data_IF_928175990530
#
_entry.id   IF_928175990530
#
_cell.length_a   1.000
_cell.length_b   1.000
_cell.length_c   1.000
_cell.angle_alpha   90.00
_cell.angle_beta   90.00
_cell.angle_gamma   90.00
#
_symmetry.space_group_name_H-M   'P 1'
#
loop_
_entity.id
_entity.type
_entity.pdbx_description
1 polymer ?
#
# COMPACT_ATOMS: atom_id res chain seq x y z
N UNK A 1 6.78 2.09 -11.23
CA UNK A 1 7.66 2.79 -10.56
C UNK A 1 7.23 4.65 -11.54
N UNK A 2 6.73 4.24 -12.66
CA UNK A 2 5.93 5.16 -12.84
C UNK A 2 5.01 6.30 -12.28
N UNK A 3 4.32 5.97 -11.38
CA UNK A 3 3.68 7.08 -10.67
C UNK A 3 4.08 6.98 -9.27
N UNK A 4 5.09 6.49 -8.74
CA UNK A 4 5.56 6.83 -7.69
C UNK A 4 5.91 8.19 -7.27
N UNK A 5 7.05 8.78 -8.25
CA UNK A 5 7.56 10.38 -8.20
C UNK A 5 6.34 11.11 -8.43
N UNK A 6 5.15 10.76 -9.13
CA UNK A 6 3.97 11.85 -9.06
C UNK A 6 3.48 11.82 -7.82
N UNK A 7 3.23 10.35 -7.21
CA UNK A 7 2.41 10.31 -5.83
C UNK A 7 2.75 11.09 -5.00
N UNK A 8 4.17 10.80 -4.84
CA UNK A 8 4.94 11.20 -3.39
C UNK A 8 4.75 13.03 -3.41
N UNK A 9 4.88 13.92 -4.37
CA UNK A 9 4.73 15.57 -4.31
C UNK A 9 2.87 15.52 -3.69
N UNK A 10 2.06 14.20 -3.58
CA UNK A 10 0.61 14.49 -3.16
C UNK A 10 0.84 13.60 -1.52
N UNK A 11 1.52 13.26 -1.14
CA UNK A 11 1.36 12.06 -0.08
C UNK A 11 1.80 13.57 1.67
N UNK A 12 2.67 14.09 1.23
CA UNK A 12 2.94 15.44 2.18
C UNK A 12 1.64 16.43 2.56
N UNK A 13 0.48 16.42 1.59
CA UNK A 13 -1.12 17.03 2.25
C UNK A 13 -1.82 16.13 3.49
N UNK A 14 -1.49 14.53 3.73
CA UNK A 14 -2.46 14.16 4.59
C UNK A 14 -1.43 13.37 5.76
N UNK A 15 -2.34 13.95 6.41
CA UNK A 15 -1.57 13.30 8.03
C UNK A 15 -1.48 12.11 8.35
N UNK A 16 -1.93 11.25 7.72
CA UNK A 16 -2.12 9.75 7.48
C UNK A 16 -2.06 8.92 6.00
N UNK A 17 -1.05 8.28 5.43
CA UNK A 17 -1.54 7.48 4.28
C UNK A 17 -1.62 5.65 4.16
N UNK A 18 -2.61 5.49 3.51
CA UNK A 18 -2.52 4.20 4.24
C UNK A 18 -1.93 3.10 2.68
N UNK A 19 -0.95 1.95 3.03
CA UNK A 19 -0.51 1.81 0.97
C UNK A 19 -1.22 0.56 1.01
N UNK A 20 -1.84 0.13 0.16
CA UNK A 20 -2.65 -0.87 -0.34
C UNK A 20 -2.02 -1.40 -1.55
N UNK A 21 -0.77 -2.41 -1.14
CA UNK A 21 0.04 -2.19 -2.70
C UNK A 21 -0.45 -3.93 -2.82
N UNK A 22 -0.01 -4.22 -4.09
CA UNK A 22 0.30 -5.71 -4.53
C UNK A 22 1.33 -6.65 -3.01
N UNK A 23 0.96 -7.74 -3.20
CA UNK A 23 1.62 -8.09 -1.80
C UNK A 23 2.50 -8.96 -2.30
N UNK A 24 3.88 -8.59 -3.52
CA UNK A 24 4.94 -9.05 -3.66
C UNK A 24 6.23 -8.41 -3.61
N UNK A 25 7.17 -8.71 -4.09
CA UNK A 25 8.32 -8.00 -3.64
C UNK A 25 8.42 -6.59 -4.31
N UNK A 26 7.40 -6.08 -5.66
CA UNK A 26 7.27 -4.89 -6.20
C UNK A 26 6.74 -4.37 -5.19
N UNK A 27 5.74 -4.68 -4.90
CA UNK A 27 5.00 -3.89 -3.61
C UNK A 27 5.43 -3.21 -2.77
N UNK A 28 6.15 -4.42 -2.09
CA UNK A 28 6.91 -4.18 -0.62
C UNK A 28 8.11 -2.86 -0.85
N UNK A 29 8.73 -3.20 -2.33
CA UNK A 29 9.96 -1.94 -2.63
C UNK A 29 8.83 -0.57 -2.98
N UNK A 30 7.94 -0.87 -3.50
CA UNK A 30 7.36 0.25 -3.32
C UNK A 30 6.79 1.29 -2.24
N UNK A 31 6.19 0.15 -1.73
CA UNK A 31 5.78 0.61 0.10
C UNK A 31 6.87 1.16 0.78
N UNK A 32 8.29 0.83 0.72
CA UNK A 32 9.39 0.81 1.71
C UNK A 32 9.92 2.62 0.72
N UNK A 33 9.99 2.48 -0.20
CA UNK A 33 10.61 3.92 -0.97
C UNK A 33 9.08 4.95 -0.54
N UNK A 34 7.48 4.38 -0.59
CA UNK A 34 6.88 5.94 -0.29
C UNK A 34 7.12 6.19 1.27
N UNK A 35 7.60 5.18 2.33
CA UNK A 35 7.51 5.39 3.63
C UNK A 35 9.14 6.10 3.63
N UNK A 36 9.73 5.91 3.14
CA UNK A 36 11.20 6.80 2.79
C UNK A 36 10.86 8.06 2.72
N UNK A 37 10.01 8.92 2.02
CA UNK A 37 9.92 10.09 1.56
C UNK A 37 8.97 10.47 2.48
N UNK A 38 7.47 9.95 2.75
CA UNK A 38 7.03 10.39 3.57
C UNK A 38 6.55 9.07 4.83
N UNK A 39 6.52 9.84 6.20
CA UNK A 39 6.59 9.10 7.20
C UNK A 39 5.54 8.52 7.25
N UNK A 40 4.44 9.53 7.39
CA UNK A 40 3.02 8.78 7.71
C UNK A 40 2.57 7.87 6.83
N UNK A 41 2.91 7.63 5.98
CA UNK A 41 2.61 5.93 5.08
C UNK A 41 2.82 4.96 5.97
N UNK A 42 1.58 3.96 5.84
CA UNK A 42 1.45 2.89 6.66
C UNK A 42 1.17 1.69 5.59
N UNK A 43 2.17 0.78 5.62
CA UNK A 43 1.61 -0.37 4.53
C UNK A 43 0.50 -0.92 5.43
N UNK A 44 0.15 -1.45 4.60
CA UNK A 44 -1.39 -2.37 5.01
C UNK A 44 -0.93 -4.13 4.50
N UNK A 45 -0.07 -4.01 3.46
CA UNK A 45 0.31 -5.47 3.32
C UNK A 45 0.08 -7.02 4.16
N UNK A 46 0.60 -6.25 5.19
CA UNK A 46 -0.05 -7.49 6.63
C UNK A 46 -1.01 -8.12 6.44
N UNK A 47 -2.07 -7.54 5.94
CA UNK A 47 -3.63 -7.43 6.18
C UNK A 47 -4.15 -8.76 5.78
N UNK A 48 -3.74 -8.61 5.10
CA UNK A 48 -3.75 -9.70 3.24
C UNK A 48 -2.52 -10.74 3.35
N UNK A 49 -1.98 -11.33 3.99
CA UNK A 49 -1.05 -11.93 3.94
C UNK A 49 -1.21 -13.22 3.13
N UNK A 50 -0.93 -14.03 2.38
CA UNK A 50 -1.08 -15.31 1.76
C UNK A 50 -1.86 -14.82 0.51
N UNK A 51 -2.44 -13.39 -0.13
CA UNK A 51 -3.18 -13.13 -1.08
C UNK A 51 -2.22 -11.98 -1.94
N UNK A 52 -2.40 -12.06 -3.39
CA UNK A 52 -1.71 -11.19 -4.18
C UNK A 52 -2.03 -9.67 -3.61
N UNK A 53 -3.41 -9.69 -3.64
CA UNK A 53 -3.72 -8.00 -3.35
C UNK A 53 -5.05 -8.25 -2.26
N UNK A 54 -5.87 -6.65 -2.30
CA UNK A 54 -6.82 -7.11 -1.27
C UNK A 54 -8.20 -7.61 -2.13
N UNK A 55 -8.40 -7.58 -3.32
CA UNK A 55 -9.07 -7.97 -4.20
C UNK A 55 -9.22 -9.36 -4.07
N UNK A 56 -8.21 -9.84 -4.44
CA UNK A 56 -8.28 -11.42 -3.89
C UNK A 56 -8.74 -11.52 -2.67
N UNK A 57 -7.72 -11.06 -1.37
CA UNK A 57 -7.98 -11.06 -0.14
C UNK A 57 -9.84 -11.22 -0.06
N UNK A 58 -10.42 -10.33 -0.10
CA UNK A 58 -11.95 -9.74 0.06
C UNK A 58 -12.81 -10.89 -0.93
N UNK A 59 -12.33 -11.74 -1.97
CA UNK A 59 -13.43 -12.35 -2.55
C UNK A 59 -12.91 -13.62 -2.15
N UNK A 60 -12.17 -13.67 -1.14
CA UNK A 60 -11.78 -15.09 -0.37
C UNK A 60 -12.24 -14.96 0.72
N UNK A 61 -13.36 -14.51 1.36
CA UNK A 61 -13.86 -14.28 2.29
C UNK A 61 -13.96 -13.75 3.47
N UNK A 62 -12.65 -12.40 2.79
CA UNK A 62 -11.99 -11.79 4.12
C UNK A 62 -12.94 -10.61 4.27
N UNK A 63 -13.17 -9.79 5.66
CA UNK A 63 -13.95 -8.45 5.64
C UNK A 63 -13.55 -7.28 4.95
N UNK A 64 -15.55 -7.23 4.79
CA UNK A 64 -15.05 -5.57 3.42
C UNK A 64 -14.54 -4.73 4.53
N UNK A 65 -13.58 -4.22 3.83
CA UNK A 65 -13.27 -3.24 4.01
C UNK A 65 -13.89 -1.68 3.39
N UNK A 66 -14.34 -1.05 4.10
CA UNK A 66 -15.17 -0.18 3.59
C UNK A 66 -15.24 1.31 4.60
#
# INVERSE_FOLDING_TARGET
MAFVQRTMGYLDVYNRTELYLVNDDSGKRTAKTLKENNKDCIDRSSLYRGFKDINEWIVSGGPKII
#
